data_IF_434114269348
#
_entry.id   IF_434114269348
#
_cell.length_a   1.000
_cell.length_b   1.000
_cell.length_c   1.000
_cell.angle_alpha   90.00
_cell.angle_beta   90.00
_cell.angle_gamma   90.00
#
_symmetry.space_group_name_H-M   'P 1'
#
loop_
_entity.id
_entity.type
_entity.pdbx_description
1 polymer ?
#
# COMPACT_ATOMS: atom_id res chain seq x y z
N UNK A 1 3.59 -78.73 -41.88
CA UNK A 1 2.30 -78.60 -41.86
C UNK A 1 2.15 -77.82 -40.16
N UNK A 2 3.20 -78.73 -39.18
CA UNK A 2 3.33 -77.70 -37.95
C UNK A 2 4.28 -76.96 -37.19
N UNK A 3 4.73 -76.33 -38.32
CA UNK A 3 5.98 -75.63 -38.47
C UNK A 3 5.12 -74.26 -38.90
N UNK A 4 4.44 -74.23 -39.84
CA UNK A 4 3.35 -73.56 -40.58
C UNK A 4 2.32 -72.52 -39.05
N UNK A 5 2.13 -73.55 -38.82
CA UNK A 5 0.79 -73.08 -37.93
C UNK A 5 1.40 -72.96 -36.66
N UNK A 6 2.64 -73.09 -36.20
CA UNK A 6 3.61 -72.31 -35.24
C UNK A 6 3.72 -70.80 -35.61
N UNK A 7 4.12 -70.45 -36.91
CA UNK A 7 4.58 -69.27 -37.00
C UNK A 7 3.22 -68.29 -37.23
N UNK A 8 2.66 -68.81 -37.99
CA UNK A 8 1.05 -68.08 -38.03
C UNK A 8 0.65 -67.77 -36.88
N UNK A 9 0.81 -68.57 -35.77
CA UNK A 9 -0.07 -67.94 -33.88
C UNK A 9 1.24 -66.56 -33.63
N UNK A 10 1.96 -67.04 -34.06
CA UNK A 10 3.32 -66.08 -33.58
C UNK A 10 2.98 -64.63 -33.79
N UNK A 11 2.85 -64.39 -34.99
CA UNK A 11 2.65 -63.50 -35.88
C UNK A 11 1.16 -63.17 -35.39
N UNK A 12 0.22 -63.53 -35.10
CA UNK A 12 -1.25 -62.89 -34.86
C UNK A 12 -0.78 -62.48 -33.28
N UNK A 13 -0.13 -63.46 -32.55
CA UNK A 13 0.00 -62.49 -31.02
C UNK A 13 0.55 -61.01 -31.04
N UNK A 14 1.93 -61.54 -31.32
CA UNK A 14 2.49 -59.99 -32.13
C UNK A 14 1.64 -59.13 -32.09
N UNK A 15 1.04 -59.01 -33.53
CA UNK A 15 -0.05 -57.98 -33.74
C UNK A 15 -0.78 -57.33 -33.18
N UNK A 16 -1.84 -58.66 -32.31
CA UNK A 16 -2.60 -58.22 -31.12
C UNK A 16 -1.48 -57.23 -29.92
N UNK A 17 -0.58 -57.89 -29.77
CA UNK A 17 0.13 -56.55 -28.58
C UNK A 17 0.40 -55.84 -28.96
N UNK A 18 0.65 -55.37 -29.99
CA UNK A 18 0.86 -53.81 -31.06
C UNK A 18 -0.54 -53.55 -30.83
N UNK A 19 -1.58 -53.81 -31.50
CA UNK A 19 -2.39 -53.24 -31.42
C UNK A 19 -2.65 -52.77 -29.87
N UNK A 20 -2.66 -53.62 -29.19
CA UNK A 20 -2.51 -53.36 -27.41
C UNK A 20 -2.54 -52.43 -26.89
N UNK A 21 -1.03 -52.02 -27.23
CA UNK A 21 0.22 -51.30 -26.74
C UNK A 21 -0.34 -49.68 -27.30
N UNK A 22 -0.48 -49.92 -28.49
CA UNK A 22 -1.04 -48.46 -29.72
C UNK A 22 -2.06 -47.76 -29.23
N UNK A 23 -3.58 -48.75 -28.61
CA UNK A 23 -4.99 -48.56 -27.98
C UNK A 23 -4.40 -48.00 -26.65
N UNK A 24 -3.37 -48.72 -25.96
CA UNK A 24 -3.02 -48.10 -24.70
C UNK A 24 -2.34 -46.79 -24.64
N UNK A 25 -1.40 -46.28 -25.29
CA UNK A 25 -1.06 -45.15 -25.56
C UNK A 25 -1.67 -44.31 -26.03
N UNK A 26 -2.67 -44.49 -26.85
CA UNK A 26 -3.79 -43.33 -28.13
C UNK A 26 -4.69 -43.11 -26.26
N UNK A 27 -5.29 -44.09 -25.92
CA UNK A 27 -6.26 -43.77 -24.79
C UNK A 27 -5.67 -42.66 -23.27
N UNK A 28 -4.46 -42.85 -23.00
CA UNK A 28 -3.66 -42.13 -22.45
C UNK A 28 -3.68 -41.10 -22.73
N UNK A 29 -3.02 -40.82 -24.33
CA UNK A 29 -2.85 -39.74 -24.38
C UNK A 29 -3.97 -38.48 -24.65
N UNK A 30 -5.05 -39.37 -24.76
CA UNK A 30 -6.64 -39.12 -24.89
C UNK A 30 -7.41 -38.23 -23.40
N UNK A 31 -6.81 -39.22 -22.56
CA UNK A 31 -7.22 -38.46 -21.13
C UNK A 31 -6.75 -37.62 -20.82
N UNK A 32 -4.48 -38.07 -21.00
CA UNK A 32 -4.00 -36.42 -20.89
C UNK A 32 -4.38 -35.22 -21.02
N UNK A 33 -4.61 -35.15 -22.51
CA UNK A 33 -5.49 -34.10 -23.67
C UNK A 33 -6.32 -33.61 -22.62
N UNK A 34 -7.25 -34.73 -22.46
CA UNK A 34 -9.16 -33.74 -21.94
C UNK A 34 -8.40 -33.44 -20.57
N UNK A 35 -7.96 -34.09 -19.61
CA UNK A 35 -7.83 -33.63 -18.39
C UNK A 35 -6.82 -32.21 -18.52
N UNK A 36 -6.03 -31.86 -19.25
CA UNK A 36 -5.28 -30.75 -19.37
C UNK A 36 -5.75 -29.76 -20.04
N UNK A 37 -6.70 -30.04 -21.04
CA UNK A 37 -7.70 -29.09 -21.40
C UNK A 37 -8.71 -28.44 -20.46
N UNK A 38 -10.09 -29.50 -19.56
CA UNK A 38 -10.48 -29.20 -18.60
C UNK A 38 -9.85 -28.09 -17.50
N UNK A 39 -8.53 -28.90 -17.09
CA UNK A 39 -8.01 -28.11 -16.01
C UNK A 39 -7.34 -26.54 -16.64
N UNK A 40 -7.16 -26.28 -17.70
CA UNK A 40 -6.76 -24.93 -18.10
C UNK A 40 -8.55 -24.12 -18.52
N UNK A 41 -9.53 -25.21 -18.78
CA UNK A 41 -10.99 -24.20 -19.09
C UNK A 41 -11.46 -24.27 -17.37
N UNK A 42 -10.91 -24.68 -16.83
CA UNK A 42 -11.68 -24.62 -15.30
C UNK A 42 -10.36 -23.09 -14.61
N UNK A 43 -9.08 -22.72 -14.88
CA UNK A 43 -8.63 -21.52 -14.43
C UNK A 43 -8.55 -20.31 -14.99
N UNK A 44 -9.60 -20.65 -16.75
CA UNK A 44 -9.71 -19.42 -17.45
C UNK A 44 -11.18 -19.17 -16.43
N UNK A 45 -11.80 -19.99 -16.35
CA UNK A 45 -13.60 -19.49 -15.67
C UNK A 45 -12.93 -18.79 -14.90
N UNK A 46 -11.98 -19.76 -13.47
CA UNK A 46 -12.07 -18.76 -12.27
C UNK A 46 -11.18 -17.48 -12.48
N UNK A 47 -10.03 -17.42 -13.26
CA UNK A 47 -9.70 -16.28 -13.68
C UNK A 47 -10.87 -15.42 -13.92
N UNK A 48 -11.61 -15.09 -14.54
CA UNK A 48 -12.40 -14.66 -15.30
C UNK A 48 -13.44 -14.16 -13.91
N UNK A 49 -13.71 -15.30 -13.35
CA UNK A 49 -14.74 -14.82 -11.88
C UNK A 49 -13.97 -13.94 -11.26
N UNK A 50 -12.59 -13.88 -10.44
CA UNK A 50 -11.73 -12.67 -9.83
C UNK A 50 -11.74 -12.04 -10.64
N UNK A 51 -11.25 -11.54 -11.75
CA UNK A 51 -11.66 -10.34 -12.57
C UNK A 51 -12.96 -9.64 -12.57
N UNK A 52 -14.10 -10.36 -12.93
CA UNK A 52 -15.36 -9.84 -12.51
C UNK A 52 -15.87 -9.43 -11.39
N UNK A 53 -15.48 -9.95 -10.21
CA UNK A 53 -15.76 -10.11 -8.84
C UNK A 53 -14.74 -9.03 -8.49
N UNK A 54 -13.32 -9.09 -8.43
CA UNK A 54 -12.68 -7.85 -8.33
C UNK A 54 -12.99 -6.20 -8.57
N UNK A 55 -13.46 -6.73 -10.38
CA UNK A 55 -13.77 -5.09 -11.03
C UNK A 55 -14.99 -4.68 -9.89
N UNK A 56 -15.55 -5.34 -9.96
CA UNK A 56 -16.89 -5.19 -8.73
C UNK A 56 -16.51 -4.39 -7.28
N UNK A 57 -16.11 -5.07 -6.77
CA UNK A 57 -15.07 -4.54 -5.71
C UNK A 57 -14.47 -3.62 -5.35
N UNK A 58 -13.40 -3.31 -6.68
CA UNK A 58 -12.90 -2.11 -6.77
C UNK A 58 -13.90 -0.97 -6.83
N UNK A 59 -14.93 -1.02 -8.18
CA UNK A 59 -15.99 0.20 -8.09
C UNK A 59 -16.87 0.29 -6.94
N UNK A 60 -16.67 -1.15 -6.20
CA UNK A 60 -17.70 -0.60 -4.50
C UNK A 60 -16.42 0.49 -3.40
N UNK A 61 -15.26 0.21 -3.60
CA UNK A 61 -14.42 0.63 -2.30
C UNK A 61 -14.63 2.25 -3.01
N UNK A 62 -14.15 2.54 -4.32
CA UNK A 62 -14.21 3.60 -5.01
C UNK A 62 -15.14 4.82 -4.79
N UNK A 63 -16.44 4.54 -4.95
CA UNK A 63 -17.90 4.35 -4.50
C UNK A 63 -17.87 4.79 -3.35
N UNK A 64 -17.36 3.94 -2.17
CA UNK A 64 -17.27 4.30 -0.92
C UNK A 64 -16.42 5.88 -0.68
N UNK A 65 -15.11 5.85 -0.94
CA UNK A 65 -14.10 6.99 -0.77
C UNK A 65 -14.63 8.01 -1.41
N UNK A 66 -15.32 7.85 -2.72
CA UNK A 66 -16.17 9.49 -3.18
C UNK A 66 -16.75 10.01 -2.03
N UNK A 67 -17.65 8.97 -1.52
CA UNK A 67 -18.61 9.38 -1.05
C UNK A 67 -18.28 10.22 0.61
N UNK A 68 -16.73 9.67 1.05
CA UNK A 68 -16.35 10.07 2.05
C UNK A 68 -15.49 11.56 1.63
N UNK A 69 -15.46 11.61 1.29
CA UNK A 69 -14.95 13.02 0.07
C UNK A 69 -15.49 13.85 0.09
N UNK A 70 -16.47 13.51 -0.43
CA UNK A 70 -17.69 14.66 -0.54
C UNK A 70 -18.88 15.04 1.10
N UNK A 71 -18.47 14.16 1.99
CA UNK A 71 -18.34 14.62 2.99
C UNK A 71 -17.17 15.79 3.69
N UNK A 72 -16.57 15.37 3.52
CA UNK A 72 -15.56 16.19 4.21
C UNK A 72 -14.29 17.11 2.96
N UNK A 73 -15.38 17.47 2.42
CA UNK A 73 -14.80 18.95 1.33
C UNK A 73 -13.91 19.07 0.85
N UNK A 74 -13.33 17.61 0.56
CA UNK A 74 -11.74 17.22 0.10
C UNK A 74 -11.53 17.85 -1.01
N UNK A 75 -10.76 18.69 -1.52
CA UNK A 75 -10.21 19.38 -2.62
C UNK A 75 -10.20 18.33 -3.86
N UNK A 76 -10.79 18.85 -4.55
CA UNK A 76 -10.67 17.60 -6.06
C UNK A 76 -9.78 17.34 -6.65
N UNK A 77 -8.60 18.03 -7.02
CA UNK A 77 -7.32 17.70 -6.89
C UNK A 77 -6.68 16.53 -6.20
N UNK A 78 -6.91 16.72 -5.22
CA UNK A 78 -6.30 15.59 -3.81
C UNK A 78 -7.07 14.55 -3.77
N UNK A 79 -8.71 14.38 -4.21
CA UNK A 79 -9.45 13.47 -4.46
C UNK A 79 -9.20 12.44 -5.37
N UNK A 80 -9.12 13.33 -7.07
CA UNK A 80 -8.51 12.76 -7.83
C UNK A 80 -7.05 11.66 -7.63
N UNK A 81 -5.75 12.63 -7.26
CA UNK A 81 -5.02 11.61 -7.34
C UNK A 81 -5.05 10.64 -6.45
N UNK A 82 -5.88 10.68 -4.96
CA UNK A 82 -5.82 9.71 -4.09
C UNK A 82 -6.57 8.34 -4.46
N UNK A 83 -7.84 8.81 -5.30
CA UNK A 83 -8.62 7.87 -6.13
C UNK A 83 -7.90 6.83 -7.03
N UNK A 84 -6.65 7.78 -7.87
CA UNK A 84 -6.15 6.83 -8.91
C UNK A 84 -4.86 6.00 -8.34
N UNK A 85 -4.37 6.53 -7.26
CA UNK A 85 -3.34 5.48 -6.43
C UNK A 85 -4.25 3.93 -6.09
N UNK A 86 -5.61 4.22 -5.32
CA UNK A 86 -5.80 3.34 -4.88
C UNK A 86 -6.26 2.50 -5.76
N UNK A 87 -7.07 3.06 -6.75
CA UNK A 87 -7.74 2.40 -8.52
C UNK A 87 -6.45 1.07 -8.57
N UNK A 88 -5.10 1.93 -8.76
CA UNK A 88 -3.91 1.42 -9.58
C UNK A 88 -3.07 0.04 -8.67
N UNK A 89 -3.45 0.36 -6.86
CA UNK A 89 -3.04 -0.80 -6.16
C UNK A 89 -4.24 -1.60 -6.56
N UNK A 90 -5.07 -1.63 -6.16
CA UNK A 90 -6.18 -2.83 -6.39
C UNK A 90 -6.29 -3.62 -8.11
N UNK A 91 -6.40 -3.06 -9.02
CA UNK A 91 -5.64 -3.74 -10.08
C UNK A 91 -4.83 -4.33 -9.95
N UNK A 92 -3.33 -4.00 -9.41
CA UNK A 92 -2.59 -4.77 -9.45
C UNK A 92 -2.52 -6.21 -8.68
N UNK A 93 -3.20 -5.63 -7.86
CA UNK A 93 -4.07 -6.79 -6.36
C UNK A 93 -4.22 -7.63 -7.44
N UNK A 94 -5.64 -7.13 -8.23
CA UNK A 94 -6.27 -8.40 -8.95
C UNK A 94 -5.59 -9.20 -9.99
N UNK A 95 -4.51 -8.10 -11.11
CA UNK A 95 -3.73 -9.24 -11.61
C UNK A 95 -2.82 -10.04 -11.10
N UNK A 96 -2.20 -10.19 -10.00
CA UNK A 96 -1.69 -11.05 -9.74
C UNK A 96 -2.19 -12.30 -9.29
N UNK A 97 -3.61 -11.73 -8.23
CA UNK A 97 -4.01 -12.93 -8.01
C UNK A 97 -4.63 -13.94 -9.64
N UNK A 98 -5.24 -13.14 -10.76
CA UNK A 98 -5.53 -13.99 -11.88
C UNK A 98 -4.02 -14.63 -12.89
N UNK A 99 -2.78 -14.13 -12.77
CA UNK A 99 -1.54 -14.91 -12.80
C UNK A 99 -1.49 -16.23 -12.03
N UNK A 100 -1.49 -15.69 -11.24
CA UNK A 100 -1.33 -16.82 -9.83
C UNK A 100 -2.61 -18.40 -10.19
N UNK A 101 -3.67 -17.64 -10.39
CA UNK A 101 -4.41 -18.86 -10.36
C UNK A 101 -4.57 -19.39 -11.76
N UNK A 102 -3.71 -18.93 -12.88
CA UNK A 102 -3.48 -19.76 -13.99
C UNK A 102 -2.18 -20.77 -14.22
N UNK A 103 -1.55 -20.02 -12.89
CA UNK A 103 -0.44 -21.37 -12.71
C UNK A 103 1.10 -20.99 -12.59
N UNK A 104 1.13 -19.44 -13.02
CA UNK A 104 2.42 -18.70 -13.48
C UNK A 104 2.86 -18.07 -11.64
N UNK A 105 4.05 -19.06 -11.56
CA UNK A 105 5.10 -18.12 -10.18
C UNK A 105 4.85 -16.59 -10.09
N UNK A 106 4.03 -15.78 -9.34
CA UNK A 106 4.31 -14.54 -9.07
C UNK A 106 5.69 -14.31 -7.82
N UNK A 107 6.32 -15.28 -7.34
CA UNK A 107 7.01 -14.46 -6.55
C UNK A 107 8.14 -13.61 -6.65
N UNK A 108 8.64 -13.80 -8.33
CA UNK A 108 9.89 -12.75 -8.50
C UNK A 108 8.75 -11.22 -8.91
N UNK A 109 7.53 -11.43 -9.52
CA UNK A 109 6.78 -10.02 -9.94
C UNK A 109 6.38 -9.63 -8.15
N UNK A 110 6.20 -10.08 -7.65
CA UNK A 110 5.80 -9.59 -5.95
C UNK A 110 6.79 -9.06 -5.30
N UNK A 111 8.32 -9.95 -5.40
CA UNK A 111 9.63 -9.31 -4.54
C UNK A 111 10.33 -8.23 -5.90
N UNK A 112 9.83 -7.89 -6.63
CA UNK A 112 9.81 -6.67 -7.79
C UNK A 112 8.68 -5.85 -7.32
N UNK A 113 7.53 -5.72 -6.73
CA UNK A 113 6.68 -4.86 -6.29
C UNK A 113 7.27 -4.42 -4.74
N UNK A 114 7.54 -5.44 -3.99
CA UNK A 114 8.22 -5.31 -2.54
C UNK A 114 9.30 -4.24 -2.83
N UNK A 115 10.54 -4.25 -3.72
CA UNK A 115 11.01 -4.06 -3.82
C UNK A 115 10.85 -2.11 -3.96
N UNK A 116 10.06 -1.79 -4.93
CA UNK A 116 9.48 -0.95 -5.47
C UNK A 116 9.22 -0.54 -3.94
N UNK A 117 7.82 -0.60 -3.87
CA UNK A 117 7.00 -0.35 -2.56
C UNK A 117 8.02 0.21 -1.51
N UNK A 118 9.27 -0.34 -1.34
CA UNK A 118 10.45 -0.14 -0.54
C UNK A 118 11.06 1.42 -0.98
N UNK A 119 11.49 1.46 -1.71
CA UNK A 119 11.88 3.01 -2.65
C UNK A 119 10.76 3.75 -2.07
N UNK A 120 9.60 3.59 -2.55
CA UNK A 120 8.42 4.61 -2.44
C UNK A 120 8.21 5.10 -0.85
N UNK A 121 8.40 3.99 -0.45
CA UNK A 121 7.84 3.87 0.97
C UNK A 121 9.80 4.91 1.61
N UNK A 122 10.83 4.64 1.59
CA UNK A 122 11.71 5.50 1.77
C UNK A 122 12.05 7.26 1.11
N UNK A 123 11.27 7.17 0.12
CA UNK A 123 11.04 8.37 -0.60
C UNK A 123 10.14 9.19 0.14
N UNK A 124 8.94 8.88 0.49
CA UNK A 124 8.23 9.20 1.20
C UNK A 124 7.87 9.48 2.85
N UNK A 125 9.36 9.19 3.85
CA UNK A 125 9.49 8.85 4.63
C UNK A 125 9.51 9.91 5.87
N UNK A 126 9.73 11.33 5.17
CA UNK A 126 9.96 12.41 5.93
C UNK A 126 8.40 12.96 5.99
N UNK A 127 7.52 12.84 4.78
CA UNK A 127 6.36 13.34 5.11
C UNK A 127 5.29 12.39 5.72
N UNK A 128 5.33 11.26 5.59
CA UNK A 128 5.16 10.31 7.01
C UNK A 128 5.17 10.26 8.00
N UNK A 129 6.98 10.72 8.69
CA UNK A 129 7.22 11.44 9.96
C UNK A 129 6.51 12.53 10.69
N UNK A 130 6.17 13.62 9.34
CA UNK A 130 5.51 15.09 9.62
C UNK A 130 4.08 14.22 10.15
N UNK A 131 3.28 13.50 9.32
CA UNK A 131 2.17 13.08 9.44
C UNK A 131 1.91 12.33 10.89
N UNK A 132 2.62 11.76 11.47
CA UNK A 132 3.00 10.82 12.80
C UNK A 132 3.21 11.96 13.54
N UNK A 133 4.25 12.96 13.46
CA UNK A 133 4.20 13.88 14.66
C UNK A 133 2.84 14.74 14.48
N UNK A 134 2.45 15.42 13.32
CA UNK A 134 1.30 15.96 13.66
C UNK A 134 -0.30 15.62 14.95
N UNK A 135 -0.51 13.87 14.20
CA UNK A 135 -1.29 13.17 15.37
C UNK A 135 -0.91 13.38 16.53
N UNK A 136 0.79 12.80 17.14
CA UNK A 136 1.46 12.73 18.26
C UNK A 136 1.08 13.82 18.55
N UNK A 137 1.25 15.23 18.54
CA UNK A 137 1.06 16.46 19.01
C UNK A 137 -0.45 16.93 19.17
N UNK A 138 -1.55 16.27 18.55
CA UNK A 138 -3.03 16.25 18.62
C UNK A 138 -3.36 15.37 19.65
N UNK A 139 -3.28 14.44 19.89
CA UNK A 139 -3.01 13.15 20.84
C UNK A 139 -2.77 13.35 22.31
N UNK A 140 -1.05 13.69 22.32
CA UNK A 140 -0.47 14.51 23.54
C UNK A 140 -0.75 16.14 23.85
N UNK A 141 -1.17 16.43 23.09
CA UNK A 141 -1.19 18.21 23.35
C UNK A 141 -0.12 18.82 24.19
N UNK A 142 1.01 18.48 23.61
CA UNK A 142 1.99 19.47 24.06
C UNK A 142 1.69 21.10 24.73
N UNK A 143 1.49 21.04 23.21
CA UNK A 143 0.94 22.54 23.14
C UNK A 143 -0.69 22.66 22.31
N UNK A 144 -1.17 23.99 22.27
CA UNK A 144 -2.75 23.90 21.34
C UNK A 144 -2.38 25.40 20.54
N UNK A 145 -3.58 25.57 19.99
CA UNK A 145 -3.57 26.56 18.94
C UNK A 145 -4.14 27.17 20.40
N UNK A 146 -3.67 28.72 20.08
CA UNK A 146 -3.48 29.88 21.31
C UNK A 146 -2.07 30.28 22.15
N UNK A 147 -1.36 28.96 22.50
CA UNK A 147 -0.34 28.69 23.14
C UNK A 147 0.46 29.89 22.47
N UNK A 148 2.01 30.21 23.03
CA UNK A 148 3.05 30.79 22.90
C UNK A 148 3.87 29.93 23.13
N UNK A 149 4.58 29.38 22.01
CA UNK A 149 5.67 28.63 22.42
C UNK A 149 6.97 28.79 21.38
N UNK A 150 8.17 28.53 21.90
CA UNK A 150 9.58 28.15 21.54
C UNK A 150 10.13 26.49 21.07
N UNK A 151 10.22 26.51 19.71
CA UNK A 151 10.24 25.33 19.53
C UNK A 151 11.56 25.32 17.83
N UNK A 152 12.30 24.72 17.79
CA UNK A 152 13.23 24.56 16.39
C UNK A 152 14.36 26.08 16.65
N UNK A 153 14.17 26.75 17.46
CA UNK A 153 14.67 28.29 17.61
C UNK A 153 13.50 29.07 16.80
N UNK A 154 13.06 29.21 16.63
CA UNK A 154 11.81 30.00 16.47
C UNK A 154 10.05 29.97 17.71
N UNK A 155 10.10 31.11 18.07
CA UNK A 155 9.45 31.36 18.57
C UNK A 155 7.98 32.58 18.16
N UNK A 156 6.69 32.16 18.82
CA UNK A 156 5.21 32.43 18.52
C UNK A 156 4.66 31.53 19.04
N UNK A 157 3.07 32.26 18.85
CA UNK A 157 1.76 31.80 19.01
C UNK A 157 1.13 30.62 17.92
N UNK A 158 0.90 29.84 19.07
CA UNK A 158 0.10 28.85 17.52
C UNK A 158 -1.14 28.90 17.10
N UNK A 159 -1.17 29.21 15.84
CA UNK A 159 -2.08 29.45 15.03
C UNK A 159 -3.02 28.23 14.40
N UNK A 160 -2.27 27.19 14.22
CA UNK A 160 -2.96 25.76 12.95
C UNK A 160 -1.78 25.32 13.44
N UNK A 161 -2.38 23.59 13.84
CA UNK A 161 -1.56 22.59 13.90
C UNK A 161 -2.45 21.77 12.91
N UNK A 162 -1.47 21.76 11.51
CA UNK A 162 -1.81 20.98 10.43
C UNK A 162 -1.48 19.53 10.27
N UNK A 163 -1.69 18.97 9.49
CA UNK A 163 -1.10 17.06 9.43
C UNK A 163 -0.28 17.05 9.34
N UNK A 164 0.41 18.20 8.49
CA UNK A 164 2.45 18.10 8.75
C UNK A 164 3.12 18.91 8.88
N UNK A 165 2.73 20.16 9.44
CA UNK A 165 3.27 21.70 9.93
C UNK A 165 2.32 21.76 10.79
N UNK A 166 2.92 22.27 12.11
CA UNK A 166 2.23 23.95 12.84
C UNK A 166 2.84 25.03 12.45
N UNK A 167 1.88 25.52 12.38
CA UNK A 167 2.33 27.37 11.88
C UNK A 167 2.18 28.23 13.32
N UNK A 168 2.93 29.04 13.22
CA UNK A 168 3.45 29.97 14.42
C UNK A 168 3.02 31.55 13.68
N UNK A 169 2.80 32.52 14.37
CA UNK A 169 2.54 33.65 13.80
C UNK A 169 3.74 34.52 15.14
N UNK A 170 4.52 35.29 14.65
CA UNK A 170 5.83 36.04 15.33
C UNK A 170 5.29 37.17 15.87
N UNK A 171 5.85 37.66 16.85
CA UNK A 171 5.41 39.21 17.49
C UNK A 171 5.74 40.73 16.19
N UNK A 172 6.47 40.16 15.75
CA UNK A 172 6.27 40.99 14.55
C UNK A 172 5.84 40.35 13.10
N UNK A 173 4.86 39.57 13.20
CA UNK A 173 3.58 39.46 12.56
C UNK A 173 4.46 38.54 11.40
N UNK A 174 5.31 38.01 11.54
CA UNK A 174 5.66 36.65 10.36
C UNK A 174 4.79 35.29 10.61
N UNK A 175 5.02 34.91 9.43
CA UNK A 175 4.13 33.33 9.48
C UNK A 175 5.42 32.32 9.42
N UNK A 176 5.61 31.46 10.53
CA UNK A 176 6.04 30.40 10.47
C UNK A 176 5.55 29.42 10.48
N UNK A 177 6.54 28.11 9.35
CA UNK A 177 5.78 27.00 9.31
C UNK A 177 6.70 26.19 9.87
N UNK A 178 6.37 24.96 11.30
CA UNK A 178 7.61 24.16 11.39
C UNK A 178 6.71 23.13 10.76
N UNK A 179 7.87 21.69 10.13
CA UNK A 179 7.50 20.33 10.15
C UNK A 179 7.40 19.93 11.28
N UNK A 180 6.32 19.31 12.15
CA UNK A 180 5.64 18.08 12.54
C UNK A 180 6.90 17.24 13.43
N UNK A 181 7.24 16.42 12.36
CA UNK A 181 8.51 15.95 13.02
C UNK A 181 9.10 16.66 13.67
N UNK A 182 9.86 17.44 13.23
CA UNK A 182 10.64 18.47 14.09
C UNK A 182 10.44 19.10 15.49
N UNK A 183 9.05 19.15 15.50
CA UNK A 183 8.38 19.78 16.92
C UNK A 183 8.41 18.63 17.63
N UNK A 184 7.72 17.25 17.38
CA UNK A 184 7.57 16.16 18.41
C UNK A 184 8.68 15.51 18.67
N UNK A 185 9.86 16.03 17.71
CA UNK A 185 11.58 15.03 18.71
C UNK A 185 12.47 15.64 19.14
N UNK A 186 11.92 16.76 19.65
CA UNK A 186 12.55 18.44 20.20
C UNK A 186 12.18 18.68 21.35
N UNK A 187 13.16 19.54 21.90
CA UNK A 187 12.24 20.11 23.24
C UNK A 187 11.66 20.86 22.49
N UNK A 188 10.18 21.49 23.49
CA UNK A 188 9.38 22.84 22.88
C UNK A 188 9.15 23.17 24.72
N UNK A 189 9.62 24.69 24.59
CA UNK A 189 8.88 25.54 25.38
C UNK A 189 7.65 25.76 25.03
N UNK A 190 6.96 25.55 26.41
CA UNK A 190 5.69 26.55 26.42
C UNK A 190 5.49 27.19 27.38
N UNK A 191 4.86 28.52 27.33
CA UNK A 191 5.21 29.52 27.61
C UNK A 191 3.83 29.80 28.14
N UNK A 192 2.70 29.41 28.03
CA UNK A 192 1.07 29.17 28.18
C UNK A 192 0.68 28.60 29.47
N UNK A 193 1.12 27.14 29.14
CA UNK A 193 0.75 26.24 29.87
C UNK A 193 0.66 26.42 31.44
N UNK A 194 1.69 27.37 31.71
CA UNK A 194 1.89 27.72 33.44
C UNK A 194 0.90 28.66 33.41
N UNK A 195 0.36 29.33 34.67
CA UNK A 195 -0.33 30.29 34.93
C UNK A 195 0.56 31.00 35.80
N UNK A 196 1.75 30.52 36.12
CA UNK A 196 3.25 31.58 36.50
C UNK A 196 4.47 31.68 36.02
N UNK A 197 4.51 32.96 35.43
CA UNK A 197 5.73 32.51 34.84
C UNK A 197 6.97 33.90 36.13
N UNK A 198 8.47 33.48 35.90
CA UNK A 198 9.19 34.52 36.54
C UNK A 198 9.96 35.20 35.11
N UNK A 199 10.10 36.45 35.53
CA UNK A 199 10.38 37.50 35.28
C UNK A 199 11.46 38.16 35.59
N UNK A 200 12.61 38.20 34.72
CA UNK A 200 14.32 38.66 35.79
C UNK A 200 14.45 40.33 35.24
N UNK A 201 13.99 40.93 35.68
CA UNK A 201 14.70 42.18 35.70
C UNK A 201 15.83 43.01 35.90
N UNK A 202 16.60 43.34 35.03
CA UNK A 202 18.15 43.89 34.89
C UNK A 202 18.14 45.47 34.67
N UNK A 203 18.14 46.11 36.04
CA UNK A 203 18.37 47.53 36.56
C UNK A 203 19.94 47.80 36.43
N UNK A 204 20.38 48.53 35.96
CA UNK A 204 21.81 49.59 35.47
C UNK A 204 21.60 50.59 36.64
N UNK A 205 22.58 50.62 37.59
CA UNK A 205 22.29 51.37 38.88
C UNK A 205 23.99 52.01 38.57
N UNK A 206 23.88 53.59 38.52
CA UNK A 206 25.58 54.10 38.74
C UNK A 206 26.09 53.83 40.27
N UNK A 207 27.50 53.85 39.95
CA UNK A 207 28.41 52.86 41.08
C UNK A 207 28.43 54.86 41.95
N UNK A 208 28.01 54.21 43.43
CA UNK A 208 28.35 55.27 44.45
C UNK A 208 26.85 55.77 44.99
N UNK A 209 25.77 55.31 44.52
CA UNK A 209 24.59 55.31 45.56
C UNK A 209 24.36 54.40 46.35
#
# INVERSE_FOLDING_TARGET
>A
AQEVATEVTADTSVAESIDTVLSYDFNTLKDIIIDGALSICWKIIVALAIFYVGRWVIRRILRLLDKLYERKSVEVSIRGFLSNIVNVLLYVAVVLMIVQTIGVDTTSLVAMLASAGLAIGMALSGTLQNFAGGVMILVLKPYRVGDYIEAQGEEGIVVNIGLFTTTLHTVDKRVIYIPNSSISTSVIDNYSTSAMRRVDWTVKVEYGT
#
